data_IF_909648793044
#
_entry.id   IF_909648793044
#
_cell.length_a   1.000
_cell.length_b   1.000
_cell.length_c   1.000
_cell.angle_alpha   90.00
_cell.angle_beta   90.00
_cell.angle_gamma   90.00
#
_symmetry.space_group_name_H-M   'P 1'
#
loop_
_entity.id
_entity.type
_entity.pdbx_description
1 polymer ?
#
# COMPACT_ATOMS: atom_id res chain seq x y z
N UNK A 1 -3.42 -43.82 -53.05
CA UNK A 1 -2.38 -43.55 -51.80
C UNK A 1 -1.46 -42.05 -51.15
N UNK A 2 -2.10 -41.65 -52.51
CA UNK A 2 -0.69 -40.20 -51.97
C UNK A 2 -2.02 -38.93 -51.21
N UNK A 3 -3.36 -39.41 -50.78
CA UNK A 3 -4.25 -38.01 -50.78
C UNK A 3 -4.40 -38.18 -48.66
N UNK A 4 -3.92 -39.46 -47.83
CA UNK A 4 -3.71 -40.00 -46.76
C UNK A 4 -2.68 -39.44 -46.10
N UNK A 5 -1.76 -39.06 -46.74
CA UNK A 5 -0.20 -38.76 -46.19
C UNK A 5 -0.36 -37.04 -45.65
N UNK A 6 -0.83 -36.40 -46.43
CA UNK A 6 -1.25 -34.84 -46.44
C UNK A 6 -2.11 -34.45 -45.49
N UNK A 7 -3.03 -35.43 -45.50
CA UNK A 7 -4.38 -34.95 -44.60
C UNK A 7 -3.95 -35.38 -43.24
N UNK A 8 -3.28 -36.62 -42.71
CA UNK A 8 -2.36 -37.16 -41.58
C UNK A 8 -1.00 -35.89 -40.92
N UNK A 9 -0.20 -35.55 -42.22
CA UNK A 9 0.62 -34.60 -41.86
C UNK A 9 -0.02 -33.25 -41.50
N UNK A 10 -1.04 -32.78 -41.87
CA UNK A 10 -1.89 -31.52 -41.55
C UNK A 10 -2.25 -31.29 -39.90
N UNK A 11 -2.95 -32.80 -39.91
CA UNK A 11 -3.08 -32.83 -39.00
C UNK A 11 -2.44 -32.55 -37.55
N UNK A 12 -1.22 -33.38 -37.75
CA UNK A 12 0.20 -33.18 -37.06
C UNK A 12 0.61 -32.00 -36.31
N UNK A 13 0.76 -31.14 -37.40
CA UNK A 13 0.65 -30.04 -37.38
C UNK A 13 -0.16 -28.94 -36.63
N UNK A 14 -1.71 -29.28 -37.07
CA UNK A 14 -2.54 -28.52 -36.16
C UNK A 14 -2.28 -29.19 -35.03
N UNK A 15 -2.09 -30.13 -34.32
CA UNK A 15 -1.88 -30.66 -33.04
C UNK A 15 -0.58 -30.38 -32.31
N UNK A 16 0.71 -30.43 -33.30
CA UNK A 16 1.69 -29.43 -32.53
C UNK A 16 1.32 -27.55 -32.17
N UNK A 17 1.00 -27.03 -33.15
CA UNK A 17 0.44 -25.63 -32.81
C UNK A 17 -0.70 -25.63 -31.51
N UNK A 18 -1.59 -26.85 -31.58
CA UNK A 18 -2.36 -26.32 -30.46
C UNK A 18 -1.59 -26.97 -28.75
N UNK A 19 -1.05 -27.36 -28.91
CA UNK A 19 -0.43 -27.85 -27.96
C UNK A 19 0.46 -26.93 -27.83
N UNK A 20 1.35 -26.19 -28.48
CA UNK A 20 2.45 -25.06 -28.05
C UNK A 20 1.34 -23.88 -27.86
N UNK A 21 0.34 -23.45 -27.92
CA UNK A 21 -0.96 -22.47 -27.88
C UNK A 21 -1.37 -22.64 -26.47
N UNK A 22 -1.77 -24.12 -26.21
CA UNK A 22 -2.16 -24.40 -24.62
C UNK A 22 -0.45 -24.91 -23.56
N UNK A 23 0.65 -24.97 -23.95
CA UNK A 23 1.32 -24.96 -23.44
C UNK A 23 1.90 -23.18 -23.07
N UNK A 24 1.76 -22.11 -24.19
CA UNK A 24 1.99 -20.66 -24.34
C UNK A 24 1.34 -19.95 -23.09
N UNK A 25 -0.46 -20.77 -23.00
CA UNK A 25 -1.02 -19.73 -21.98
C UNK A 25 -0.77 -20.72 -20.26
N UNK A 26 -0.62 -21.81 -20.32
CA UNK A 26 -0.46 -22.57 -18.69
C UNK A 26 0.76 -21.58 -18.15
N UNK A 27 1.28 -21.09 -19.33
CA UNK A 27 2.56 -20.09 -18.39
C UNK A 27 2.25 -18.53 -18.36
N UNK A 28 1.34 -17.87 -19.64
CA UNK A 28 1.58 -16.60 -19.50
C UNK A 28 0.52 -16.40 -18.52
N UNK A 29 -0.45 -17.06 -18.44
CA UNK A 29 -1.78 -16.81 -17.63
C UNK A 29 -1.34 -16.36 -15.88
N UNK A 30 -0.47 -17.72 -15.38
CA UNK A 30 -0.10 -17.29 -14.20
C UNK A 30 1.46 -16.17 -13.73
N UNK A 31 2.02 -16.07 -14.97
CA UNK A 31 2.94 -14.78 -15.25
C UNK A 31 2.32 -13.20 -15.12
N UNK A 32 0.80 -13.11 -15.80
CA UNK A 32 -0.12 -12.26 -15.78
C UNK A 32 -0.64 -11.71 -14.39
N UNK A 33 -0.61 -12.86 -13.89
CA UNK A 33 -1.48 -12.84 -12.23
C UNK A 33 -0.41 -12.27 -11.29
N UNK A 34 0.87 -12.65 -11.45
CA UNK A 34 1.89 -12.61 -10.46
C UNK A 34 1.89 -11.15 -11.07
N UNK A 35 2.36 -10.54 -11.98
CA UNK A 35 2.46 -9.22 -12.82
C UNK A 35 1.45 -8.33 -12.04
N UNK A 36 0.51 -8.53 -11.69
CA UNK A 36 -0.90 -7.76 -12.08
C UNK A 36 -1.06 -7.58 -10.04
N UNK A 37 -0.39 -8.47 -9.53
CA UNK A 37 -0.59 -8.61 -7.74
C UNK A 37 0.74 -7.52 -7.74
N UNK A 38 1.63 -8.02 -8.18
CA UNK A 38 3.11 -6.90 -7.79
C UNK A 38 2.76 -5.74 -8.16
N UNK A 39 2.14 -5.23 -9.22
CA UNK A 39 1.41 -4.06 -9.42
C UNK A 39 0.74 -3.15 -8.52
N UNK A 40 -0.65 -4.42 -8.08
CA UNK A 40 -1.38 -3.27 -6.91
C UNK A 40 -0.39 -3.12 -5.30
N UNK A 41 0.25 -4.45 -5.34
CA UNK A 41 1.01 -4.06 -4.30
C UNK A 41 2.22 -2.83 -4.27
N UNK A 42 2.79 -2.23 -5.17
CA UNK A 42 3.40 -0.96 -5.09
C UNK A 42 2.37 0.07 -5.09
N UNK A 43 1.29 -0.18 -5.77
CA UNK A 43 0.12 1.03 -5.68
C UNK A 43 -0.08 0.80 -3.88
N UNK A 44 -0.77 -0.03 -3.51
CA UNK A 44 -0.81 0.22 -2.27
C UNK A 44 -0.21 0.54 -1.59
N UNK A 45 1.60 0.45 -1.53
CA UNK A 45 2.96 0.60 -0.68
C UNK A 45 2.94 2.52 -0.94
N UNK A 46 2.96 3.03 -2.11
CA UNK A 46 2.83 3.98 -2.24
C UNK A 46 1.67 4.94 -1.86
N UNK A 47 0.42 4.58 -1.82
CA UNK A 47 -0.43 5.49 -0.97
C UNK A 47 -0.57 5.48 0.43
N UNK A 48 0.08 4.24 0.98
CA UNK A 48 0.37 4.31 2.48
C UNK A 48 1.87 5.49 3.03
N UNK A 49 2.28 5.07 2.24
CA UNK A 49 3.32 6.04 2.12
C UNK A 49 2.99 7.53 2.06
N UNK A 50 2.16 7.65 1.22
CA UNK A 50 1.50 9.19 0.90
C UNK A 50 0.76 9.30 2.05
N UNK A 51 -0.29 8.55 2.35
CA UNK A 51 -0.60 8.81 3.81
C UNK A 51 -0.20 8.82 5.26
N UNK A 52 1.07 7.91 5.70
CA UNK A 52 2.14 8.55 6.23
C UNK A 52 2.60 9.73 6.33
N UNK A 53 2.90 10.34 4.97
CA UNK A 53 3.91 11.67 5.05
C UNK A 53 2.73 12.48 4.73
N UNK A 54 1.12 12.41 4.87
CA UNK A 54 0.45 13.78 4.99
C UNK A 54 0.55 13.94 6.65
N UNK A 55 0.47 12.48 7.53
CA UNK A 55 0.84 12.96 8.94
C UNK A 55 1.45 13.29 9.55
N UNK A 56 2.71 12.89 8.79
CA UNK A 56 4.22 13.09 9.10
C UNK A 56 4.37 15.20 9.03
N UNK A 57 3.77 15.31 7.88
CA UNK A 57 3.80 17.13 7.68
C UNK A 57 3.05 17.40 8.50
N UNK A 58 1.48 17.19 9.01
CA UNK A 58 0.88 18.33 9.62
C UNK A 58 1.69 17.91 11.51
N UNK A 59 2.10 16.84 11.53
CA UNK A 59 3.20 16.72 12.97
C UNK A 59 4.02 17.69 12.90
N UNK A 60 5.43 17.78 11.79
CA UNK A 60 5.87 18.75 11.57
C UNK A 60 5.21 20.30 11.71
N UNK A 61 4.25 19.97 10.90
CA UNK A 61 3.73 21.57 11.09
C UNK A 61 3.21 22.60 12.34
N UNK A 62 2.96 21.35 13.06
CA UNK A 62 2.01 21.93 14.55
C UNK A 62 3.23 21.92 15.27
N UNK A 63 4.21 20.81 15.13
CA UNK A 63 5.53 21.40 15.98
C UNK A 63 6.18 22.41 15.71
N UNK A 64 6.15 22.95 14.47
CA UNK A 64 7.36 23.74 13.75
C UNK A 64 6.42 25.23 14.88
N UNK A 65 5.00 25.26 14.28
CA UNK A 65 4.20 26.20 14.82
C UNK A 65 4.44 26.39 16.04
N UNK A 66 4.57 25.20 16.96
CA UNK A 66 4.86 25.83 18.57
C UNK A 66 3.18 25.44 19.24
N UNK A 67 3.41 26.15 20.65
CA UNK A 67 2.06 25.54 21.29
C UNK A 67 1.01 26.46 21.13
N UNK A 68 -0.13 26.03 21.17
CA UNK A 68 -1.58 26.12 20.78
C UNK A 68 -1.56 26.24 19.44
N UNK A 69 -1.11 25.54 18.29
CA UNK A 69 -1.22 24.79 17.00
C UNK A 69 -2.23 23.96 17.10
N UNK A 70 -2.69 23.60 16.32
CA UNK A 70 -3.76 22.95 15.54
C UNK A 70 -3.92 22.57 13.92
N UNK A 71 -3.67 21.12 13.68
CA UNK A 71 -3.88 20.80 12.45
C UNK A 71 -5.14 19.68 12.41
N UNK A 72 -5.61 19.90 11.37
CA UNK A 72 -6.76 19.02 10.78
C UNK A 72 -6.32 18.39 9.60
N UNK A 73 -6.33 17.15 9.54
CA UNK A 73 -6.12 16.42 7.58
C UNK A 73 -7.66 15.17 7.37
N UNK A 74 -7.95 15.15 6.08
CA UNK A 74 -8.30 14.21 5.93
C UNK A 74 -7.23 13.38 5.05
N UNK A 75 -7.73 11.99 5.19
CA UNK A 75 -7.17 11.17 4.79
C UNK A 75 -8.22 10.18 4.48
N UNK A 76 -7.97 9.59 2.88
CA UNK A 76 -9.11 8.38 2.44
C UNK A 76 -7.91 7.19 2.27
N UNK A 77 -8.17 6.33 3.38
CA UNK A 77 -7.18 4.81 3.36
C UNK A 77 -8.09 3.83 2.52
N UNK A 78 -7.09 3.40 1.40
CA UNK A 78 -8.24 2.44 1.01
C UNK A 78 -8.01 1.38 1.70
N UNK A 79 -7.29 0.93 2.81
CA UNK A 79 -7.32 -0.10 3.75
C UNK A 79 -7.39 0.39 4.77
N UNK A 80 -7.94 -0.22 6.16
CA UNK A 80 -7.43 -0.72 7.54
C UNK A 80 -6.43 -0.45 7.90
N UNK A 81 -5.27 0.48 8.39
CA UNK A 81 -4.01 0.65 8.92
C UNK A 81 -3.82 0.71 10.30
N UNK A 82 -3.03 0.33 11.03
CA UNK A 82 -2.97 0.15 12.16
C UNK A 82 -0.92 1.50 12.19
N UNK A 83 -1.69 2.87 12.26
CA UNK A 83 -0.27 3.78 12.93
C UNK A 83 0.79 3.75 13.91
N UNK A 84 1.59 3.78 14.02
CA UNK A 84 2.46 3.90 15.20
C UNK A 84 3.18 4.91 15.23
N UNK A 85 2.89 6.33 16.17
CA UNK A 85 3.78 7.38 16.35
C UNK A 85 4.87 7.50 17.08
N UNK A 86 5.69 7.94 17.16
CA UNK A 86 6.31 8.02 17.91
C UNK A 86 7.54 9.59 17.61
N UNK A 87 7.89 9.74 18.72
CA UNK A 87 9.21 11.06 18.95
C UNK A 87 9.85 11.25 17.40
N UNK A 88 10.58 10.54 16.98
CA UNK A 88 10.94 10.16 15.37
C UNK A 88 10.76 9.45 14.46
N UNK A 89 9.16 9.04 14.47
CA UNK A 89 8.87 8.49 13.30
C UNK A 89 7.30 8.26 13.38
N UNK A 90 6.93 8.15 12.10
CA UNK A 90 5.86 7.34 11.60
C UNK A 90 6.09 6.39 11.38
N UNK A 91 5.27 4.96 11.77
CA UNK A 91 5.45 3.61 10.64
C UNK A 91 4.04 2.94 11.13
N UNK A 92 4.09 2.22 9.83
CA UNK A 92 2.96 1.51 9.55
C UNK A 92 3.37 0.10 8.86
N UNK A 93 2.35 -1.21 9.72
CA UNK A 93 3.22 -2.37 8.87
C UNK A 93 1.91 -2.91 8.08
N UNK A 94 1.59 -3.65 7.23
CA UNK A 94 0.54 -3.88 6.52
C UNK A 94 1.10 -5.11 5.63
N UNK A 95 -0.04 -6.44 5.09
CA UNK A 95 -0.11 -7.16 4.70
C UNK A 95 -0.15 -7.04 3.07
N UNK A 96 0.49 -7.48 2.08
CA UNK A 96 0.53 -7.35 0.90
C UNK A 96 -0.14 -8.86 0.27
N UNK A 97 -0.31 -8.40 -0.72
CA UNK A 97 -1.44 -9.52 -1.74
C UNK A 97 -0.68 -10.75 -1.81
N UNK A 98 1.02 -10.36 -1.60
CA UNK A 98 1.90 -11.62 -1.94
C UNK A 98 1.62 -12.04 -0.52
N UNK A 99 0.91 -12.09 0.53
CA UNK A 99 1.33 -12.44 1.94
C UNK A 99 2.34 -11.74 2.76
N UNK A 100 3.10 -11.30 1.96
CA UNK A 100 4.43 -10.59 2.64
C UNK A 100 4.40 -9.57 3.40
N UNK A 101 4.90 -9.28 4.72
CA UNK A 101 4.11 -7.65 5.24
C UNK A 101 5.65 -7.10 4.73
N UNK A 102 5.06 -5.51 4.88
CA UNK A 102 5.61 -4.23 4.56
C UNK A 102 5.71 -3.47 5.12
N UNK A 103 6.66 -3.15 5.97
CA UNK A 103 7.00 -1.74 7.06
C UNK A 103 7.55 -0.45 6.22
N UNK A 104 6.33 0.58 6.41
CA UNK A 104 6.69 1.72 6.06
C UNK A 104 6.91 2.71 6.99
N UNK A 105 7.95 3.51 6.71
CA UNK A 105 8.73 4.42 8.18
C UNK A 105 8.67 5.40 7.08
N UNK A 106 8.49 6.50 8.09
CA UNK A 106 8.59 8.41 7.81
C UNK A 106 9.27 8.93 9.01
N UNK A 107 10.25 9.38 8.81
CA UNK A 107 10.77 10.56 9.52
C UNK A 107 10.33 11.90 10.41
N UNK A 108 10.28 11.86 11.16
CA UNK A 108 9.41 12.66 11.81
C UNK A 108 10.03 13.41 13.36
N UNK A 109 9.96 14.83 13.76
CA UNK A 109 10.74 14.93 14.90
C UNK A 109 9.33 15.98 15.59
N UNK A 110 9.06 15.41 16.50
CA UNK A 110 7.94 15.39 17.49
C UNK A 110 8.08 15.21 18.90
N UNK A 111 7.05 15.70 20.07
CA UNK A 111 7.15 15.52 21.34
C UNK A 111 5.78 14.68 21.73
N UNK A 112 5.51 13.96 20.90
CA UNK A 112 4.46 13.07 20.82
C UNK A 112 4.36 11.72 21.66
N UNK A 113 4.08 11.19 22.52
CA UNK A 113 4.40 10.15 23.41
C UNK A 113 3.91 9.42 22.36
N UNK A 114 4.80 8.01 22.66
CA UNK A 114 4.18 6.62 21.82
C UNK A 114 2.76 6.22 21.73
N UNK A 115 2.24 6.59 20.56
CA UNK A 115 0.56 6.36 20.38
C UNK A 115 0.94 5.52 19.02
N UNK A 116 -0.49 4.95 19.39
CA UNK A 116 -1.05 4.23 18.10
C UNK A 116 -2.50 5.09 17.56
N UNK A 117 -2.80 5.12 16.24
CA UNK A 117 -4.08 5.41 15.64
C UNK A 117 -4.29 4.31 14.54
N UNK A 118 -5.77 4.20 14.28
CA UNK A 118 -6.02 3.20 13.67
C UNK A 118 -6.79 3.74 12.87
N UNK A 119 -6.67 3.53 11.21
CA UNK A 119 -7.13 4.22 10.31
C UNK A 119 -8.33 2.83 9.91
N UNK A 120 -9.43 3.59 9.26
CA UNK A 120 -10.27 3.18 8.86
C UNK A 120 -10.00 2.85 7.16
N UNK A 121 -10.83 1.62 6.56
CA UNK A 121 -10.69 1.81 4.99
C UNK A 121 -12.02 3.34 4.98
N UNK A 122 -11.32 4.24 3.86
CA UNK A 122 -12.96 5.15 3.69
C UNK A 122 -11.95 6.36 3.98
N UNK A 123 -12.97 7.57 4.24
CA UNK A 123 -12.23 9.07 4.91
C UNK A 123 -11.66 8.84 6.65
N UNK A 124 -10.98 9.34 6.74
CA UNK A 124 -10.67 9.61 7.98
C UNK A 124 -9.66 10.63 8.66
N UNK A 125 -10.56 11.53 9.33
CA UNK A 125 -10.20 12.94 10.01
C UNK A 125 -9.56 12.34 11.26
N UNK A 126 -7.94 13.02 10.97
CA UNK A 126 -6.85 13.19 12.21
C UNK A 126 -7.09 14.60 12.45
N UNK A 127 -6.79 15.00 13.59
CA UNK A 127 -6.20 16.21 14.19
C UNK A 127 -4.86 15.70 15.01
N UNK A 128 -4.10 16.74 14.72
CA UNK A 128 -2.77 16.83 15.49
C UNK A 128 -3.06 18.35 16.05
N UNK A 129 -2.29 18.12 17.70
CA UNK A 129 -2.70 19.60 18.18
C UNK A 129 -1.60 19.76 19.52
N UNK A 130 -1.41 20.58 19.61
CA UNK A 130 -0.71 20.93 20.60
C UNK A 130 -0.84 21.68 21.44
N UNK A 131 -1.77 21.38 22.77
CA UNK A 131 -2.78 22.11 23.66
C UNK A 131 -1.56 23.51 24.17
N UNK A 132 -2.02 24.41 24.54
CA UNK A 132 -1.48 25.38 25.37
C UNK A 132 -1.22 24.95 26.85
N UNK A 133 0.00 25.26 27.52
CA UNK A 133 0.80 24.41 28.47
C UNK A 133 0.47 23.09 28.76
N UNK A 134 0.56 22.55 27.30
CA UNK A 134 0.77 20.75 27.46
C UNK A 134 2.67 20.64 27.11
N UNK A 135 2.78 19.58 27.95
CA UNK A 135 4.93 19.67 26.95
C UNK A 135 4.88 18.47 25.57
N UNK A 136 3.34 18.22 25.67
CA UNK A 136 3.30 16.48 24.62
C UNK A 136 2.24 17.44 23.53
N UNK A 137 2.49 17.27 22.17
CA UNK A 137 1.20 17.03 21.39
C UNK A 137 0.78 16.04 21.35
N UNK A 138 -0.54 15.60 21.00
CA UNK A 138 -1.53 14.95 20.80
C UNK A 138 -2.46 14.82 19.24
N UNK A 139 -2.33 13.27 19.12
CA UNK A 139 -2.97 13.16 17.68
C UNK A 139 -3.70 11.51 18.26
N UNK A 140 -5.11 12.27 17.44
CA UNK A 140 -6.34 11.22 17.72
C UNK A 140 -7.47 11.42 16.64
N UNK A 141 -7.83 10.53 16.18
CA UNK A 141 -8.62 10.26 15.13
C UNK A 141 -10.37 10.71 15.29
N UNK A 142 -10.96 11.60 14.59
CA UNK A 142 -12.65 11.76 14.51
C UNK A 142 -13.66 11.05 14.25
#
# INVERSE_FOLDING_TARGET
>A
MVKESGAQISLEYMLIFSISLVILIVFTLPLAENSIRNTLDVSDSLNVKSDLSKIANAIKQVYGEGQGSRQTIKIESNKKLKINIANSHVSTSFKLKSNSKKDIKEHVMSNIGKTTISLNKGENVIIVEWPVNSKNMLIYTV
#
